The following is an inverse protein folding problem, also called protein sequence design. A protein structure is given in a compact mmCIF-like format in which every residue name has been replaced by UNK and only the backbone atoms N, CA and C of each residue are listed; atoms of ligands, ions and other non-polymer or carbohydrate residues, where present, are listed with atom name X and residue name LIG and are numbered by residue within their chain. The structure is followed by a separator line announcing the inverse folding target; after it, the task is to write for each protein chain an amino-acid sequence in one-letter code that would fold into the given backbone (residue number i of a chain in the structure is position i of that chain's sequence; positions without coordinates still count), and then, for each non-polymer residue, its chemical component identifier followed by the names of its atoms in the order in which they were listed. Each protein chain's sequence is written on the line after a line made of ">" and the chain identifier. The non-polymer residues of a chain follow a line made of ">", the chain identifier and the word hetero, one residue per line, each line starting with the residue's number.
data_IF_243679581319
#
_entry.id   IF_243679581319
#
_cell.length_a   1.000
_cell.length_b   1.000
_cell.length_c   1.000
_cell.angle_alpha   90.00
_cell.angle_beta   90.00
_cell.angle_gamma   90.00
#
_symmetry.space_group_name_H-M   'P 1'
#
loop_
_entity.id
_entity.type
_entity.pdbx_description
1 polymer ?
#
# COMPACT_ATOMS: atom_id res chain seq x y z
N UNK A 1 -19.12 -21.53 4.82
CA UNK A 1 -17.81 -20.49 5.47
C UNK A 1 -17.86 -19.29 4.96
N UNK A 2 -18.33 -18.83 5.92
CA UNK A 2 -18.53 -17.26 5.06
C UNK A 2 -17.17 -16.94 5.76
N UNK A 3 -15.84 -16.03 5.67
CA UNK A 3 -14.96 -15.75 5.77
C UNK A 3 -15.63 -14.28 5.86
N UNK A 4 -15.03 -14.12 7.34
CA UNK A 4 -15.70 -12.50 8.36
C UNK A 4 -14.38 -11.42 7.49
N UNK A 5 -14.83 -11.17 6.69
CA UNK A 5 -14.08 -9.49 6.13
C UNK A 5 -14.49 -8.50 6.79
N UNK A 6 -14.06 -8.74 8.13
CA UNK A 6 -14.58 -7.12 9.07
C UNK A 6 -13.96 -7.52 10.07
N UNK A 7 -12.10 -8.24 10.08
CA UNK A 7 -10.94 -8.22 11.04
C UNK A 7 -10.61 -7.02 10.94
N UNK A 8 -10.07 -6.15 12.76
CA UNK A 8 -9.66 -4.93 12.47
C UNK A 8 -8.49 -5.15 12.31
N UNK A 9 -8.04 -4.73 11.34
CA UNK A 9 -6.13 -5.27 11.38
C UNK A 9 -6.08 -4.11 11.98
N UNK A 10 -4.42 -4.65 11.97
CA UNK A 10 -3.34 -3.24 12.92
C UNK A 10 -2.89 -3.08 11.69
N UNK A 11 -2.55 -1.42 11.95
CA UNK A 11 -1.57 -1.20 11.00
C UNK A 11 -0.18 -1.83 10.82
N UNK A 12 0.80 -2.61 11.72
CA UNK A 12 1.56 -3.45 11.59
C UNK A 12 1.20 -4.49 10.86
N UNK A 13 -0.25 -5.36 10.92
CA UNK A 13 -0.42 -6.30 9.86
C UNK A 13 -0.56 -5.91 8.71
N UNK A 14 -1.24 -4.72 8.09
CA UNK A 14 -0.88 -4.32 6.95
C UNK A 14 -0.09 -3.85 6.20
N UNK A 15 1.08 -3.65 7.21
CA UNK A 15 2.62 -3.23 6.48
C UNK A 15 3.27 -3.96 6.57
N UNK A 16 2.85 -5.19 7.33
CA UNK A 16 3.85 -6.49 7.13
C UNK A 16 3.26 -7.25 5.69
N UNK A 17 2.13 -7.36 5.65
CA UNK A 17 1.33 -7.52 4.47
C UNK A 17 1.58 -6.97 2.89
N UNK A 18 1.99 -5.89 3.61
CA UNK A 18 2.54 -4.66 2.23
C UNK A 18 4.06 -5.57 1.19
N UNK A 19 5.09 -5.43 2.84
CA UNK A 19 6.22 -5.78 2.93
C UNK A 19 6.28 -7.01 2.17
N UNK A 20 5.47 -8.34 2.58
CA UNK A 20 5.40 -9.38 2.49
C UNK A 20 4.95 -9.84 0.85
N UNK A 21 4.00 -8.83 0.15
CA UNK A 21 3.91 -9.00 -1.36
C UNK A 21 4.98 -8.01 -2.31
N UNK A 22 6.09 -7.13 -1.58
CA UNK A 22 7.05 -6.92 -2.25
C UNK A 22 8.24 -7.93 -2.18
N UNK A 23 8.23 -8.89 -1.36
CA UNK A 23 9.62 -10.09 -0.88
C UNK A 23 10.04 -10.24 -2.30
N UNK A 24 11.39 -9.64 -2.43
CA UNK A 24 12.23 -10.52 -3.81
C UNK A 24 11.94 -9.55 -5.32
N UNK A 25 11.06 -8.26 -4.87
CA UNK A 25 11.12 -7.35 -5.47
C UNK A 25 11.99 -6.31 -5.75
N UNK A 26 12.71 -5.82 -6.34
CA UNK A 26 14.21 -5.34 -6.35
C UNK A 26 13.65 -3.51 -6.60
N UNK A 27 12.94 -3.18 -6.81
CA UNK A 27 11.82 -1.92 -7.51
C UNK A 27 10.87 -1.76 -5.92
N UNK A 28 9.96 -2.94 -5.79
CA UNK A 28 8.96 -2.49 -4.97
C UNK A 28 9.18 -2.48 -3.43
N UNK A 29 10.19 -3.97 -2.92
CA UNK A 29 10.71 -3.23 -1.45
C UNK A 29 11.47 -1.95 -1.39
N UNK A 30 11.88 -1.01 -1.79
CA UNK A 30 12.15 0.17 -1.18
C UNK A 30 11.02 0.91 -1.73
N UNK A 31 10.38 0.57 -2.32
CA UNK A 31 9.24 1.58 -2.63
C UNK A 31 8.26 1.64 -1.63
N UNK A 32 7.78 0.17 -1.02
CA UNK A 32 6.82 0.26 0.37
C UNK A 32 7.94 0.22 1.41
N UNK A 33 9.05 -0.09 2.12
CA UNK A 33 10.15 0.50 2.58
C UNK A 33 9.82 2.24 2.82
N UNK A 34 9.73 3.11 1.89
CA UNK A 34 9.59 4.36 1.86
C UNK A 34 8.32 5.08 2.33
N UNK A 35 7.11 4.35 1.33
CA UNK A 35 5.83 4.62 1.91
C UNK A 35 5.86 4.46 2.89
N UNK A 36 6.17 3.76 4.15
CA UNK A 36 5.86 2.73 5.49
C UNK A 36 6.34 3.99 6.14
N UNK A 37 7.90 4.51 6.14
CA UNK A 37 9.05 5.24 6.98
C UNK A 37 8.04 7.03 6.76
N UNK A 38 7.88 7.13 5.69
CA UNK A 38 7.96 8.85 4.91
C UNK A 38 6.27 9.30 4.18
N UNK A 39 5.40 7.84 4.48
CA UNK A 39 4.51 8.29 3.52
C UNK A 39 3.10 8.56 4.43
N UNK A 40 2.07 8.25 3.83
CA UNK A 40 0.59 8.93 4.53
C UNK A 40 0.34 7.40 5.62
N UNK A 41 -0.15 7.57 6.62
CA UNK A 41 -0.59 6.11 6.86
C UNK A 41 -1.20 4.97 6.44
N UNK A 42 -0.98 3.46 6.31
CA UNK A 42 -2.05 2.76 6.33
C UNK A 42 -3.20 2.81 5.74
N UNK A 43 -3.72 3.38 7.12
CA UNK A 43 -5.57 3.36 7.61
C UNK A 43 -5.78 4.37 6.65
N UNK A 44 -4.98 5.13 6.38
CA UNK A 44 -5.70 7.00 5.00
C UNK A 44 -5.48 6.08 3.91
N UNK A 45 -4.42 5.31 3.53
CA UNK A 45 -4.41 4.50 2.07
C UNK A 45 -5.55 3.58 2.00
N UNK A 46 -5.87 2.43 3.03
CA UNK A 46 -6.94 2.03 3.38
C UNK A 46 -8.40 2.70 3.11
N UNK A 47 -8.40 3.83 3.91
CA UNK A 47 -9.74 5.09 3.86
C UNK A 47 -10.18 5.16 2.51
N UNK A 48 -8.60 5.91 1.88
CA UNK A 48 -8.87 6.51 0.23
C UNK A 48 -9.29 5.29 -0.90
N UNK A 49 -9.44 3.96 -0.60
CA UNK A 49 -9.82 2.77 -1.26
C UNK A 49 -8.30 2.70 -2.01
N UNK A 50 -7.24 2.96 -1.83
CA UNK A 50 -5.91 2.90 -2.27
C UNK A 50 -5.14 1.28 -1.54
N UNK A 51 -5.66 0.76 -0.88
CA UNK A 51 -4.89 0.12 -0.18
C UNK A 51 -5.86 -1.27 -0.18
N UNK A 52 -5.67 -2.52 -1.36
CA UNK A 52 -6.39 -3.78 -1.59
C UNK A 52 -5.89 -4.85 -0.89
N UNK A 53 -6.23 -5.45 0.34
CA UNK A 53 -6.05 -6.11 1.23
C UNK A 53 -7.39 -7.63 1.07
N UNK A 54 -6.58 -8.58 1.16
CA UNK A 54 -7.09 -9.91 0.58
C UNK A 54 -6.47 -11.19 2.10
N UNK A 55 -7.24 -11.94 1.85
CA UNK A 55 -6.57 -13.59 3.12
C UNK A 55 -5.16 -13.74 1.95
N UNK A 56 -4.31 -14.22 2.56
CA UNK A 56 -3.48 -14.64 2.13
C UNK A 56 -3.85 -16.31 2.79
N UNK A 57 -4.54 -17.05 1.26
CA UNK A 57 -4.56 -18.30 1.41
C UNK A 57 -3.97 -19.42 0.72
N UNK A 58 -2.84 -19.34 0.77
CA UNK A 58 -1.87 -20.04 0.32
C UNK A 58 -0.98 -20.70 0.62
N UNK A 59 -1.17 -19.56 2.35
CA UNK A 59 -0.24 -20.02 3.35
C UNK A 59 -0.69 -20.85 4.13
N UNK A 60 -0.35 -21.94 4.42
CA UNK A 60 -1.14 -22.89 6.02
C UNK A 60 -1.14 -22.23 7.26
N UNK A 61 -0.95 -20.90 7.66
CA UNK A 61 -1.01 -20.49 8.36
C UNK A 61 -1.95 -19.04 8.73
N UNK A 62 -2.47 -18.67 7.80
CA UNK A 62 -3.59 -17.54 7.75
C UNK A 62 -2.32 -16.09 7.86
N UNK A 63 -2.51 -15.46 6.50
CA UNK A 63 -1.66 -13.94 6.32
C UNK A 63 -2.69 -13.03 5.77
N UNK A 64 -2.52 -11.98 6.00
CA UNK A 64 -2.70 -10.90 4.83
C UNK A 64 -1.76 -10.85 3.67
N UNK A 65 -2.51 -10.47 2.52
CA UNK A 65 -1.69 -10.09 1.17
C UNK A 65 -2.04 -8.93 0.82
N UNK A 66 -1.37 -7.37 0.60
CA UNK A 66 -1.81 -6.32 0.87
C UNK A 66 -1.08 -5.03 -0.52
N UNK A 67 -1.88 -4.48 -1.29
CA UNK A 67 -1.14 -3.94 -2.52
C UNK A 67 -1.63 -2.30 -2.15
N UNK A 68 -0.81 -1.86 -3.02
CA UNK A 68 -0.76 -0.15 -3.71
C UNK A 68 -1.76 -0.28 -4.92
N UNK A 69 -2.57 0.73 -4.65
CA UNK A 69 -3.53 1.22 -5.87
C UNK A 69 -2.79 2.42 -6.65
N UNK A 70 -1.55 2.30 -6.83
CA UNK A 70 -0.58 3.48 -7.70
C UNK A 70 -1.34 4.59 -8.33
N UNK A 71 -1.99 3.91 -9.21
CA UNK A 71 -2.35 4.46 -10.41
C UNK A 71 -3.39 5.79 -10.29
N UNK A 72 -4.16 4.99 -8.89
CA UNK A 72 -5.33 6.23 -8.89
C UNK A 72 -4.77 6.92 -7.55
N UNK A 73 -3.81 7.31 -6.81
CA UNK A 73 -3.28 8.40 -5.96
C UNK A 73 -3.42 9.52 -6.29
N UNK A 74 -3.29 10.08 -8.10
CA UNK A 74 -3.30 11.59 -8.06
C UNK A 74 -5.04 11.76 -8.20
N UNK A 75 -5.61 10.54 -8.40
CA UNK A 75 -7.36 10.99 -8.60
C UNK A 75 -7.70 11.09 -7.37
N UNK A 76 -7.28 10.03 -6.61
CA UNK A 76 -7.75 9.78 -4.58
C UNK A 76 -7.30 11.47 -3.91
N UNK A 77 -6.54 11.55 -4.48
CA UNK A 77 -5.94 13.68 -3.74
C UNK A 77 -7.07 14.23 -4.63
N UNK A 78 -7.08 14.30 -5.86
CA UNK A 78 -8.07 15.82 -6.66
C UNK A 78 -9.21 15.20 -6.09
N UNK A 79 -9.50 14.37 -5.83
CA UNK A 79 -10.96 13.87 -5.03
C UNK A 79 -11.34 14.13 -3.71
N UNK A 80 -10.47 14.16 -3.21
CA UNK A 80 -10.06 14.93 -1.68
C UNK A 80 -10.40 13.41 -0.54
N UNK A 81 -10.06 11.90 -1.18
CA UNK A 81 -10.35 10.71 -0.81
C UNK A 81 -9.25 10.78 0.10
N UNK A 82 -7.62 11.31 -0.26
CA UNK A 82 -6.42 11.03 -0.10
C UNK A 82 -5.85 12.73 0.93
N UNK A 83 -6.30 12.53 2.07
CA UNK A 83 -5.59 13.92 2.49
C UNK A 83 -4.15 13.35 2.71
N UNK A 84 -3.47 13.61 2.31
CA UNK A 84 -1.48 14.21 2.61
C UNK A 84 -1.12 15.22 2.61
N UNK A 85 0.01 15.48 3.14
CA UNK A 85 0.82 16.70 2.91
C UNK A 85 1.45 16.55 1.86
N UNK A 86 2.17 17.65 1.13
CA UNK A 86 3.25 17.71 0.26
C UNK A 86 4.19 16.81 0.19
N UNK A 87 4.80 16.75 1.41
CA UNK A 87 6.20 15.96 1.88
C UNK A 87 5.25 14.18 1.02
N UNK A 88 4.04 13.79 2.16
CA UNK A 88 3.63 12.46 1.80
C UNK A 88 3.13 12.34 0.50
N UNK A 89 3.24 13.22 -0.53
CA UNK A 89 2.46 12.88 -1.85
C UNK A 89 3.73 13.06 -2.53
N UNK A 90 4.80 13.87 -2.15
CA UNK A 90 6.23 13.27 -3.20
C UNK A 90 6.67 12.35 -2.74
N UNK A 91 6.80 11.78 -1.59
CA UNK A 91 6.97 10.65 -0.88
C UNK A 91 6.63 9.70 -2.01
N UNK A 92 5.15 9.50 -2.08
CA UNK A 92 4.30 8.29 -2.63
C UNK A 92 4.43 8.45 -4.20
N UNK A 93 5.00 9.39 -4.88
CA UNK A 93 5.90 9.51 -6.39
C UNK A 93 6.96 9.06 -6.28
N UNK A 94 7.83 9.42 -5.34
CA UNK A 94 8.77 8.64 -5.10
C UNK A 94 8.85 7.27 -5.35
N UNK A 95 8.23 6.65 -4.17
CA UNK A 95 8.13 5.43 -4.37
C UNK A 95 7.84 5.00 -5.59
N UNK A 96 6.76 5.13 -6.29
CA UNK A 96 5.86 4.76 -7.39
C UNK A 96 6.79 4.66 -8.56
N UNK A 97 8.03 5.82 -8.91
CA UNK A 97 8.96 5.79 -9.39
C UNK A 97 10.07 3.94 -8.81
N UNK A 98 10.41 4.18 -8.09
CA UNK A 98 11.18 3.25 -7.55
C UNK A 98 10.19 2.01 -8.04
N UNK A 99 9.58 1.66 -8.07
CA UNK A 99 8.31 0.33 -8.44
C UNK A 99 8.17 -0.05 -9.60
N UNK A 100 9.23 1.28 -10.67
CA UNK A 100 9.01 1.81 -11.93
C UNK A 100 7.53 1.73 -12.69
N UNK A 101 6.57 1.98 -11.93
CA UNK A 101 5.39 2.30 -11.99
C UNK A 101 5.58 4.07 -13.12
N UNK A 102 5.95 4.73 -13.45
CA UNK A 102 6.09 5.72 -14.42
C UNK A 102 6.85 5.02 -15.40
N UNK A 103 6.61 5.81 -16.54
CA UNK A 103 7.33 4.93 -17.88
C UNK A 103 8.65 6.26 -17.98
N UNK A 104 9.98 5.02 -18.23
CA UNK A 104 11.49 5.82 -18.33
C UNK A 104 10.87 7.15 -19.42
N UNK A 105 11.23 8.39 -19.11
CA UNK A 105 10.46 9.38 -19.86
C UNK A 105 11.83 9.81 -21.00
#
# INVERSE_FOLDING_TARGET
>A
MRPSLLGVWTAEELEVALIRTACGDPGLEPALELVIDEGPSVFALLAAGLLRVQPDVDELGGGLWAEIEWSDIDDAVDRGALRATPAELETLRGAAALAGLFPDT
#
